data_IF_337606248777
#
_entry.id   IF_337606248777
#
_cell.length_a   1.000
_cell.length_b   1.000
_cell.length_c   1.000
_cell.angle_alpha   90.00
_cell.angle_beta   90.00
_cell.angle_gamma   90.00
#
_symmetry.space_group_name_H-M   'P 1'
#
loop_
_entity.id
_entity.type
_entity.pdbx_description
1 polymer ?
#
# COMPACT_ATOMS: atom_id res chain seq x y z
N UNK A 1 1.11 -2.27 23.81
CA UNK A 1 1.38 -1.54 22.39
C UNK A 1 0.02 -1.53 21.73
N UNK A 2 -0.70 -0.16 21.12
CA UNK A 2 -1.81 -0.32 21.22
C UNK A 2 -1.93 -0.58 19.99
N UNK A 3 -2.51 -1.94 19.49
CA UNK A 3 -3.04 -2.54 18.09
C UNK A 3 -3.64 -1.43 17.04
N UNK A 4 -3.31 -0.47 16.26
CA UNK A 4 -4.09 0.45 15.78
C UNK A 4 -4.81 -0.06 14.60
N UNK A 5 -4.71 -1.47 14.09
CA UNK A 5 -5.73 -1.92 13.42
C UNK A 5 -7.07 -1.93 13.74
N UNK A 6 -6.70 -2.39 14.92
CA UNK A 6 -8.30 -2.63 15.77
C UNK A 6 -8.53 -1.38 15.88
N UNK A 7 -8.07 -0.48 16.54
CA UNK A 7 -8.47 0.96 16.48
C UNK A 7 -9.53 1.90 15.89
N UNK A 8 -9.22 1.08 14.20
CA UNK A 8 -9.95 2.19 13.57
C UNK A 8 -8.86 3.23 13.24
N UNK A 9 -7.94 3.19 13.43
CA UNK A 9 -7.02 4.39 12.70
C UNK A 9 -6.35 4.09 11.72
N UNK A 10 -6.51 4.79 10.36
CA UNK A 10 -5.92 4.63 8.99
C UNK A 10 -4.68 5.07 8.98
N UNK A 11 -3.78 4.59 9.86
CA UNK A 11 -2.44 5.06 9.90
C UNK A 11 -1.84 4.71 8.29
N UNK A 12 -1.47 5.49 7.50
CA UNK A 12 -0.42 4.71 6.02
C UNK A 12 0.62 3.81 6.20
N UNK A 13 0.58 2.91 6.86
CA UNK A 13 2.43 2.32 6.89
C UNK A 13 2.75 2.00 5.79
N UNK A 14 2.00 1.50 4.65
CA UNK A 14 2.84 1.89 3.09
C UNK A 14 2.08 3.23 2.41
N UNK A 15 3.07 3.72 1.94
CA UNK A 15 2.72 5.03 0.89
C UNK A 15 3.42 4.36 -0.32
N UNK A 16 2.68 4.71 -1.46
CA UNK A 16 3.87 4.60 -2.80
C UNK A 16 3.44 6.29 -3.18
N UNK A 17 4.09 6.34 -3.61
CA UNK A 17 4.30 8.27 -4.18
C UNK A 17 5.68 8.20 -4.62
N UNK A 18 5.15 9.67 -6.15
CA UNK A 18 5.79 9.56 -6.98
C UNK A 18 5.50 10.85 -7.47
N UNK A 19 6.26 11.63 -8.59
CA UNK A 19 6.00 12.82 -9.17
C UNK A 19 4.75 12.62 -9.68
N UNK A 20 3.66 13.66 -10.34
CA UNK A 20 2.49 13.70 -10.93
C UNK A 20 3.14 13.95 -12.46
N UNK A 21 4.38 14.72 -12.67
CA UNK A 21 5.18 14.59 -13.80
C UNK A 21 5.51 13.28 -14.33
N UNK A 22 6.16 12.95 -13.64
CA UNK A 22 6.88 11.20 -13.50
C UNK A 22 5.44 10.13 -14.29
N UNK A 23 4.68 10.44 -13.66
CA UNK A 23 3.54 9.54 -13.97
C UNK A 23 2.80 9.79 -15.68
N UNK A 24 2.55 11.47 -15.94
CA UNK A 24 2.19 11.95 -17.12
C UNK A 24 3.47 11.53 -18.04
N UNK A 25 4.91 11.99 -17.84
CA UNK A 25 5.93 10.97 -18.88
C UNK A 25 5.79 9.81 -19.06
N UNK A 26 5.37 8.68 -17.99
CA UNK A 26 5.94 7.47 -17.59
C UNK A 26 4.90 6.70 -17.56
N UNK A 27 3.46 7.04 -17.99
CA UNK A 27 2.29 6.26 -17.54
C UNK A 27 2.63 4.67 -17.40
N UNK A 28 2.75 3.96 -18.46
CA UNK A 28 2.35 2.75 -18.85
C UNK A 28 3.61 2.12 -17.53
N UNK A 29 4.79 2.71 -17.22
CA UNK A 29 5.92 2.19 -16.63
C UNK A 29 5.15 2.20 -14.56
N UNK A 30 4.72 3.54 -14.72
CA UNK A 30 3.66 3.35 -13.60
C UNK A 30 2.70 2.86 -13.41
N UNK A 31 1.88 2.45 -14.03
CA UNK A 31 1.01 1.29 -14.53
C UNK A 31 1.61 -0.37 -14.05
N UNK A 32 2.50 -0.59 -14.90
CA UNK A 32 3.25 -2.14 -14.62
C UNK A 32 3.46 -1.99 -13.56
N UNK A 33 4.31 -0.94 -12.46
CA UNK A 33 4.42 -0.74 -11.31
C UNK A 33 3.43 -1.43 -10.68
N UNK A 34 2.27 -0.85 -10.67
CA UNK A 34 0.90 -0.82 -10.18
C UNK A 34 0.57 -2.24 -9.82
N UNK A 35 0.51 -2.78 -10.89
CA UNK A 35 0.05 -3.85 -11.56
C UNK A 35 1.07 -5.21 -10.72
N UNK A 36 2.47 -5.35 -10.81
CA UNK A 36 3.11 -5.58 -9.76
C UNK A 36 3.06 -6.00 -8.82
N UNK A 37 2.50 -4.52 -8.14
CA UNK A 37 2.28 -4.07 -6.33
C UNK A 37 1.70 -5.22 -6.83
N UNK A 38 0.10 -5.17 -7.33
CA UNK A 38 -0.79 -5.90 -6.40
C UNK A 38 -0.92 -6.90 -7.07
N UNK A 39 -0.09 -7.72 -8.13
CA UNK A 39 0.25 -9.16 -7.77
C UNK A 39 1.21 -9.67 -7.13
N UNK A 40 1.55 -8.53 -6.40
CA UNK A 40 2.85 -9.29 -4.87
C UNK A 40 1.58 -9.29 -3.71
N UNK A 41 0.66 -7.86 -3.90
CA UNK A 41 -0.41 -8.29 -2.60
C UNK A 41 -1.16 -9.40 -2.37
N UNK A 42 -1.44 -9.95 -3.96
CA UNK A 42 -2.14 -11.06 -4.13
C UNK A 42 -1.41 -12.56 -3.46
N UNK A 43 -0.20 -12.68 -3.96
CA UNK A 43 0.57 -13.63 -3.38
C UNK A 43 0.89 -13.35 -2.20
N UNK A 44 0.83 -12.53 -1.64
CA UNK A 44 1.03 -12.61 0.11
C UNK A 44 -0.02 -13.06 0.52
N UNK A 45 -1.16 -13.12 0.25
CA UNK A 45 -2.53 -12.95 0.92
C UNK A 45 -3.03 -14.74 0.69
N UNK A 46 -2.17 -15.41 -0.61
CA UNK A 46 -2.54 -16.86 -1.46
C UNK A 46 -1.31 -17.56 -0.84
N UNK A 47 -0.19 -16.99 -0.85
CA UNK A 47 0.78 -17.87 -0.21
C UNK A 47 1.82 -17.81 0.93
N UNK A 48 1.14 -17.66 1.66
CA UNK A 48 2.12 -17.40 3.46
C UNK A 48 3.34 -17.99 3.65
N UNK A 49 3.36 -19.52 2.79
CA UNK A 49 4.63 -20.11 3.45
C UNK A 49 5.75 -19.74 2.60
N UNK A 50 5.62 -19.11 0.96
CA UNK A 50 6.47 -17.84 0.28
C UNK A 50 6.39 -16.74 0.58
N UNK A 51 5.68 -16.07 1.23
CA UNK A 51 6.07 -15.00 2.14
C UNK A 51 6.86 -15.22 3.17
N UNK A 52 6.43 -16.10 4.12
CA UNK A 52 7.77 -16.10 5.20
C UNK A 52 8.61 -16.53 4.92
N UNK A 53 9.45 -17.20 3.87
CA UNK A 53 10.59 -17.30 3.25
C UNK A 53 11.12 -15.67 2.46
N UNK A 54 10.03 -15.08 1.84
CA UNK A 54 10.79 -13.92 1.43
C UNK A 54 10.86 -12.89 2.54
N UNK A 55 10.44 -12.70 4.08
CA UNK A 55 10.68 -12.36 4.94
C UNK A 55 12.02 -12.63 5.10
N UNK A 56 11.96 -13.75 5.90
CA UNK A 56 13.44 -14.07 6.30
C UNK A 56 14.76 -13.98 5.45
N UNK A 57 14.08 -13.95 4.43
CA UNK A 57 16.10 -13.67 3.14
C UNK A 57 15.86 -12.28 2.98
N UNK A 58 14.91 -11.29 2.91
CA UNK A 58 14.97 -9.56 3.20
C UNK A 58 15.45 -8.76 4.51
N UNK A 59 14.79 -9.67 5.49
CA UNK A 59 14.76 -8.94 6.97
C UNK A 59 16.29 -9.41 7.90
N UNK A 60 16.39 -10.92 7.62
CA UNK A 60 17.85 -11.63 7.85
C UNK A 60 17.66 -12.61 9.47
N UNK A 61 15.79 -12.23 9.71
CA UNK A 61 15.33 -12.96 10.56
C UNK A 61 15.12 -13.94 10.48
N UNK A 62 15.45 -15.26 11.48
CA UNK A 62 14.86 -16.42 11.24
C UNK A 62 14.44 -16.54 12.47
N UNK A 63 13.50 -16.28 13.65
CA UNK A 63 12.36 -16.60 14.34
C UNK A 63 11.36 -16.74 13.52
N UNK A 64 10.64 -17.93 13.96
CA UNK A 64 9.67 -18.06 13.37
C UNK A 64 8.46 -17.19 13.93
N UNK A 65 8.11 -17.14 15.50
CA UNK A 65 7.71 -15.93 15.64
C UNK A 65 7.35 -14.40 15.43
N UNK A 66 8.60 -14.12 15.38
CA UNK A 66 8.78 -12.77 14.35
C UNK A 66 8.41 -12.23 13.48
N UNK A 67 8.62 -13.94 12.05
CA UNK A 67 8.27 -14.00 10.72
C UNK A 67 6.86 -13.71 11.06
N UNK A 68 6.10 -14.71 12.11
CA UNK A 68 4.83 -15.27 11.86
C UNK A 68 3.79 -13.66 12.26
N UNK A 69 4.38 -12.73 12.87
CA UNK A 69 3.90 -11.69 13.57
C UNK A 69 3.76 -10.46 12.57
N UNK A 70 5.09 -10.34 11.36
CA UNK A 70 5.18 -9.46 10.92
C UNK A 70 4.40 -9.78 9.38
N UNK A 71 4.48 -11.18 9.44
CA UNK A 71 3.28 -11.23 8.18
C UNK A 71 2.04 -10.89 8.67
N UNK A 72 1.31 -11.17 9.91
CA UNK A 72 0.55 -10.98 10.03
C UNK A 72 0.38 -9.08 9.82
N UNK A 73 0.95 -8.53 10.03
CA UNK A 73 0.72 -7.20 10.49
C UNK A 73 0.98 -7.05 8.70
N UNK A 74 1.67 -7.19 8.13
CA UNK A 74 1.53 -6.82 6.17
C UNK A 74 0.19 -7.46 5.90
N UNK A 75 -0.81 -8.05 6.79
CA UNK A 75 -2.04 -8.68 5.86
C UNK A 75 -2.90 -7.18 6.65
N UNK A 76 -2.76 -7.16 7.88
CA UNK A 76 -3.82 -6.20 8.54
C UNK A 76 -3.86 -4.76 7.43
N UNK A 77 -2.62 -4.36 7.77
CA UNK A 77 -2.66 -2.81 6.93
C UNK A 77 -2.43 -2.85 5.22
N UNK A 78 -2.66 -3.72 4.61
CA UNK A 78 -2.30 -3.78 2.99
C UNK A 78 -3.79 -3.59 2.39
N UNK A 79 -3.69 -2.38 1.95
CA UNK A 79 -4.80 -2.25 1.16
C UNK A 79 -5.48 -3.08 -0.20
N UNK A 80 -6.47 -3.42 -0.26
CA UNK A 80 -6.84 -4.42 -1.18
C UNK A 80 -8.19 -4.15 -1.62
N UNK A 81 -8.78 -3.45 -3.35
CA UNK A 81 -7.27 -3.05 -3.81
C UNK A 81 -6.65 -1.85 -3.33
N UNK A 82 -5.52 -1.25 -3.87
CA UNK A 82 -4.43 -0.44 -3.25
C UNK A 82 -4.90 0.85 -3.57
N UNK A 83 -6.18 1.67 -3.03
CA UNK A 83 -6.44 2.51 -3.39
C UNK A 83 -6.34 3.83 -2.28
N UNK A 84 -5.68 4.65 -2.38
CA UNK A 84 -4.83 5.67 -1.40
C UNK A 84 -6.60 6.11 -0.50
N UNK A 85 -5.96 6.50 0.53
CA UNK A 85 -7.70 7.37 1.78
C UNK A 85 -6.90 8.53 1.83
N UNK A 86 -8.10 9.20 1.89
CA UNK A 86 -8.29 10.66 1.63
C UNK A 86 -7.89 11.28 3.23
N UNK A 87 -8.48 10.43 4.25
CA UNK A 87 -8.06 10.16 5.47
C UNK A 87 -6.58 9.76 6.10
N UNK A 88 -6.10 9.10 5.26
CA UNK A 88 -4.53 8.42 5.52
C UNK A 88 -3.62 9.80 5.10
N UNK A 89 -3.88 10.55 4.32
CA UNK A 89 -3.38 11.58 3.66
C UNK A 89 -3.30 12.91 4.78
N UNK A 90 -4.48 12.88 5.23
CA UNK A 90 -4.89 13.53 6.40
C UNK A 90 -4.21 13.98 7.65
N UNK A 91 -3.98 12.24 8.25
CA UNK A 91 -3.00 12.45 9.14
C UNK A 91 -1.71 12.04 8.62
N UNK A 92 -1.16 12.05 7.81
CA UNK A 92 0.19 12.52 7.16
C UNK A 92 0.73 13.29 7.26
N UNK A 93 -0.51 14.94 7.37
CA UNK A 93 -0.31 15.74 7.09
C UNK A 93 -0.32 16.02 8.58
N UNK A 94 -1.14 15.45 9.45
CA UNK A 94 -1.04 16.12 10.61
C UNK A 94 0.42 15.60 11.63
N UNK A 95 0.91 14.45 11.16
CA UNK A 95 2.18 14.00 11.80
C UNK A 95 3.08 14.96 11.00
N UNK A 96 3.24 15.27 9.90
CA UNK A 96 4.72 16.26 9.14
C UNK A 96 5.19 17.37 10.10
N UNK A 97 5.81 17.41 10.30
CA UNK A 97 6.62 18.84 10.87
C UNK A 97 6.94 19.58 10.04
N UNK A 98 6.79 19.54 8.92
CA UNK A 98 6.84 20.55 7.52
C UNK A 98 5.81 21.49 8.27
N UNK A 99 6.50 23.10 8.00
CA UNK A 99 5.22 24.11 8.23
C UNK A 99 3.76 24.27 7.44
N UNK A 100 4.41 23.83 6.07
CA UNK A 100 3.09 24.01 5.13
C UNK A 100 2.11 22.88 5.22
N UNK A 101 2.58 21.64 6.21
CA UNK A 101 1.46 20.20 6.16
C UNK A 101 0.18 21.14 6.97
N UNK A 102 0.37 21.85 7.73
CA UNK A 102 -0.95 22.55 8.70
C UNK A 102 -2.20 22.79 7.58
N UNK A 103 -1.88 23.75 6.33
CA UNK A 103 -2.92 24.25 5.35
C UNK A 103 -2.70 23.24 3.66
N UNK A 104 -1.87 22.45 4.07
CA UNK A 104 -2.20 21.41 2.70
C UNK A 104 -3.54 20.99 2.34
N UNK A 105 -3.86 21.17 1.12
CA UNK A 105 -4.83 20.50 0.81
C UNK A 105 -4.68 18.91 0.58
N UNK A 106 -5.05 18.09 1.38
CA UNK A 106 -5.36 16.64 1.21
C UNK A 106 -5.09 16.16 -0.18
N UNK A 107 -6.24 17.05 -0.86
CA UNK A 107 -6.47 15.97 -2.37
C UNK A 107 -5.63 16.52 -3.18
N UNK A 108 -4.55 17.49 -3.20
CA UNK A 108 -3.14 17.85 -3.59
C UNK A 108 -2.34 16.40 -4.09
N UNK A 109 -2.55 15.88 -3.02
CA UNK A 109 -1.27 14.47 -3.09
C UNK A 109 -1.87 13.38 -3.14
N UNK A 110 -3.52 13.18 -3.50
CA UNK A 110 -3.99 11.95 -4.27
C UNK A 110 -4.50 12.23 -5.83
N UNK A 111 -3.89 10.81 -6.47
CA UNK A 111 -3.91 10.35 -7.90
C UNK A 111 -4.46 9.07 -7.69
N UNK A 112 -5.93 9.17 -8.16
CA UNK A 112 -6.41 7.99 -8.33
C UNK A 112 -6.49 7.50 -10.00
N UNK A 113 -5.94 7.95 -10.98
CA UNK A 113 -5.92 7.88 -11.99
C UNK A 113 -5.38 6.29 -12.65
N UNK A 114 -3.71 5.72 -11.69
CA UNK A 114 -3.61 4.79 -11.95
C UNK A 114 -4.41 2.97 -11.90
N UNK A 115 -5.28 3.59 -10.07
CA UNK A 115 -5.93 2.40 -9.71
C UNK A 115 -7.14 2.40 -10.33
N UNK A 116 -7.79 3.34 -10.83
CA UNK A 116 -9.13 3.68 -11.57
C UNK A 116 -8.67 2.58 -12.95
N UNK A 117 -7.82 2.76 -13.54
CA UNK A 117 -7.45 2.83 -15.21
C UNK A 117 -7.26 1.21 -14.71
N UNK A 118 -6.76 0.74 -13.96
CA UNK A 118 -6.62 -1.06 -13.75
C UNK A 118 -7.88 -1.42 -13.09
N UNK A 119 -9.23 -0.56 -12.45
CA UNK A 119 -10.04 -1.40 -12.37
C UNK A 119 -11.20 -1.44 -13.36
N UNK A 120 -10.80 -0.18 -14.23
CA UNK A 120 -11.91 -0.74 -15.60
C UNK A 120 -11.49 -1.50 -16.56
N UNK A 121 -9.80 -1.57 -16.27
CA UNK A 121 -9.71 -2.88 -17.15
C UNK A 121 -9.97 -4.03 -16.67
N UNK A 122 -10.57 -4.07 -15.71
CA UNK A 122 -10.90 -5.84 -14.70
C UNK A 122 -9.81 -5.94 -14.54
N UNK A 123 -8.68 -5.56 -14.43
CA UNK A 123 -7.51 -6.09 -13.68
C UNK A 123 -7.24 -6.34 -12.20
N UNK A 124 -7.57 -5.95 -11.90
CA UNK A 124 -7.62 -6.48 -10.15
C UNK A 124 -8.69 -7.79 -10.10
N UNK A 125 -9.61 -7.43 -10.53
CA UNK A 125 -10.74 -9.12 -10.73
C UNK A 125 -10.26 -10.37 -11.45
N UNK A 126 -9.26 -9.86 -12.26
CA UNK A 126 -8.82 -11.62 -12.86
C UNK A 126 -7.28 -11.62 -11.71
N UNK A 127 -7.39 -10.53 -11.17
CA UNK A 127 -6.15 -11.05 -10.54
C UNK A 127 -6.62 -11.62 -8.89
N UNK A 128 -8.31 -11.51 -8.76
CA UNK A 128 -8.51 -11.70 -7.35
C UNK A 128 -8.37 -11.12 -6.78
N UNK A 129 -8.08 -9.18 -6.55
CA UNK A 129 -7.94 -8.64 -5.23
C UNK A 129 -9.25 -7.64 -5.63
N UNK A 130 -10.51 -8.29 -6.35
CA UNK A 130 -11.66 -7.21 -6.07
C UNK A 130 -12.46 -7.37 -4.65
N UNK A 131 -12.79 -6.36 -4.06
CA UNK A 131 -13.32 -6.34 -2.94
C UNK A 131 -14.45 -7.17 -2.80
#
# INVERSE_FOLDING_TARGET
MIDMAKAGVFFPHTNIATARSYIRAHRDVALNFLRGYSEGIQKMITDKPFVKKVLQKYTRENDDEIIETTFQYALDYVARPPYPTREGIIETLKQSTHPKSKTANPDDFIDLSLVRSLEDDGFFKKIGLQK
#
